data_IF_788800078700
#
_entry.id   IF_788800078700
#
_cell.length_a   1.000
_cell.length_b   1.000
_cell.length_c   1.000
_cell.angle_alpha   90.00
_cell.angle_beta   90.00
_cell.angle_gamma   90.00
#
_symmetry.space_group_name_H-M   'P 1'
#
loop_
_entity.id
_entity.type
_entity.pdbx_description
1 polymer ?
#
# COMPACT_ATOMS: atom_id res chain seq x y z
N UNK A 1 16.39 1.38 38.36
CA UNK A 1 17.94 2.09 38.36
C UNK A 1 18.02 3.63 38.40
N UNK A 2 18.85 4.16 38.39
CA UNK A 2 19.05 5.99 38.48
C UNK A 2 19.41 6.15 37.48
N UNK A 3 18.58 7.73 36.76
CA UNK A 3 19.14 7.88 35.31
C UNK A 3 20.31 8.21 35.21
N UNK A 4 21.13 9.17 36.48
CA UNK A 4 22.61 9.61 36.45
C UNK A 4 23.21 8.13 36.43
N UNK A 5 23.16 7.22 36.70
CA UNK A 5 23.87 5.77 36.69
C UNK A 5 23.71 5.44 35.18
N UNK A 6 22.48 5.19 34.76
CA UNK A 6 22.53 5.03 33.11
C UNK A 6 23.71 5.93 32.53
N UNK A 7 23.61 7.47 32.89
CA UNK A 7 23.98 8.30 31.84
C UNK A 7 25.75 7.97 32.00
N UNK A 8 25.90 7.55 33.49
CA UNK A 8 27.71 7.74 33.53
C UNK A 8 28.03 6.30 32.93
N UNK A 9 26.97 5.00 33.02
CA UNK A 9 27.24 3.98 31.92
C UNK A 9 27.20 3.78 30.91
N UNK A 10 27.28 5.22 30.05
CA UNK A 10 26.57 5.46 28.61
C UNK A 10 25.49 4.23 28.23
N UNK A 11 24.68 4.17 29.29
CA UNK A 11 23.91 2.88 28.61
C UNK A 11 22.87 3.53 27.33
N UNK A 12 22.68 4.91 27.44
CA UNK A 12 22.40 5.05 26.27
C UNK A 12 22.89 5.23 24.56
N UNK A 13 23.89 4.87 24.29
CA UNK A 13 25.43 4.21 23.34
C UNK A 13 24.53 3.20 22.93
N UNK A 14 24.67 1.80 24.15
CA UNK A 14 23.97 1.13 23.90
C UNK A 14 23.16 0.96 23.17
N UNK A 15 21.96 1.39 23.50
CA UNK A 15 20.55 1.37 22.90
C UNK A 15 20.72 1.66 21.57
N UNK A 16 21.34 3.23 21.67
CA UNK A 16 21.28 3.97 20.47
C UNK A 16 22.17 2.68 18.93
N UNK A 17 22.95 1.90 19.50
CA UNK A 17 23.31 0.45 18.92
C UNK A 17 22.28 -0.60 18.30
N UNK A 18 21.67 -0.67 19.45
CA UNK A 18 20.77 -1.37 19.25
C UNK A 18 19.87 -1.30 18.32
N UNK A 19 18.68 -0.22 18.70
CA UNK A 19 18.04 0.19 17.94
C UNK A 19 18.47 0.51 16.55
N UNK A 20 19.65 0.54 16.17
CA UNK A 20 20.20 0.80 14.59
C UNK A 20 19.99 -0.98 13.84
N UNK A 21 19.64 -2.06 14.83
CA UNK A 21 19.67 -3.09 14.38
C UNK A 21 18.00 -3.84 14.43
N UNK A 22 17.13 -2.82 14.61
CA UNK A 22 15.89 -3.40 14.83
C UNK A 22 15.17 -2.61 13.05
N UNK A 23 14.79 -3.50 12.25
CA UNK A 23 14.18 -3.29 11.16
C UNK A 23 12.43 -3.11 11.22
N UNK A 24 11.66 -2.79 11.90
CA UNK A 24 10.43 -2.56 12.05
C UNK A 24 10.36 -1.18 13.13
N UNK A 25 9.58 -0.15 13.12
CA UNK A 25 9.41 1.10 13.44
C UNK A 25 9.12 0.77 15.36
N UNK A 26 7.93 -0.68 15.44
CA UNK A 26 7.58 -1.14 17.03
C UNK A 26 8.92 -1.46 17.10
N UNK A 27 9.56 -2.37 16.77
CA UNK A 27 11.14 -2.76 17.13
C UNK A 27 11.76 -1.86 17.44
N UNK A 28 11.93 -0.51 16.87
CA UNK A 28 13.08 0.31 17.24
C UNK A 28 12.67 0.75 18.43
N UNK A 29 10.90 1.12 18.77
CA UNK A 29 10.61 1.51 19.80
C UNK A 29 10.61 1.13 21.37
N UNK A 30 10.78 -0.70 20.77
CA UNK A 30 11.12 -1.27 21.74
C UNK A 30 11.97 -1.17 22.30
N UNK A 31 13.18 -1.36 21.47
CA UNK A 31 14.93 -0.87 22.04
C UNK A 31 15.03 0.33 22.72
N UNK A 32 14.30 1.28 22.30
CA UNK A 32 14.28 2.70 22.45
C UNK A 32 14.11 3.01 24.82
N UNK A 33 12.90 1.98 24.85
CA UNK A 33 12.04 1.76 25.63
C UNK A 33 12.63 0.66 26.96
N UNK A 34 13.68 0.09 25.79
CA UNK A 34 14.55 -0.99 26.95
C UNK A 34 15.33 -0.36 27.97
N UNK A 35 14.76 -0.83 29.28
CA UNK A 35 15.78 -0.49 30.98
C UNK A 35 16.08 -1.61 31.58
N UNK A 36 17.44 -1.39 32.44
CA UNK A 36 17.90 -2.96 33.10
C UNK A 36 17.01 -3.22 33.68
N UNK A 37 17.17 -4.59 33.83
CA UNK A 37 16.53 -5.47 34.67
C UNK A 37 16.72 -5.72 36.25
N UNK A 38 16.21 -6.02 37.25
CA UNK A 38 16.63 -6.32 38.35
C UNK A 38 15.83 -7.99 39.00
N UNK A 39 15.29 -8.60 38.01
CA UNK A 39 14.29 -9.37 38.50
C UNK A 39 15.86 -10.63 38.05
N UNK A 40 15.95 -11.86 38.76
CA UNK A 40 16.67 -12.69 38.39
C UNK A 40 16.03 -13.69 37.12
N UNK A 41 14.29 -13.93 37.41
CA UNK A 41 13.86 -14.65 36.83
C UNK A 41 13.76 -13.77 35.45
N UNK A 42 13.40 -13.32 35.02
CA UNK A 42 13.06 -11.88 33.93
C UNK A 42 14.42 -11.84 33.38
N UNK A 43 15.48 -11.41 33.92
CA UNK A 43 17.16 -11.83 33.38
C UNK A 43 17.37 -13.10 32.30
N UNK A 44 17.45 -13.99 33.16
CA UNK A 44 17.21 -15.40 32.87
C UNK A 44 16.52 -15.89 31.68
N UNK A 45 15.03 -15.31 31.16
CA UNK A 45 14.59 -15.98 30.86
C UNK A 45 14.59 -15.14 29.19
N UNK A 46 15.14 -13.50 29.54
CA UNK A 46 15.46 -12.93 28.57
C UNK A 46 16.69 -13.24 27.60
N UNK A 47 17.15 -13.85 28.74
CA UNK A 47 18.99 -14.19 28.02
C UNK A 47 18.57 -15.39 27.49
N UNK A 48 17.32 -16.26 27.86
CA UNK A 48 17.13 -17.63 26.94
C UNK A 48 16.32 -17.40 25.49
N UNK A 49 15.56 -16.14 25.99
CA UNK A 49 15.30 -15.84 24.27
C UNK A 49 15.92 -15.54 23.40
N UNK A 50 17.39 -14.64 23.66
CA UNK A 50 18.35 -13.99 22.98
C UNK A 50 18.41 -15.31 22.20
N UNK A 51 19.38 -16.34 23.39
CA UNK A 51 20.01 -17.53 22.71
C UNK A 51 19.14 -18.26 21.68
N UNK A 52 17.99 -18.39 22.15
CA UNK A 52 17.55 -19.28 20.91
C UNK A 52 17.33 -18.40 19.82
N UNK A 53 16.95 -17.28 20.11
CA UNK A 53 17.00 -16.22 19.06
C UNK A 53 17.68 -16.28 17.55
N UNK A 54 19.34 -16.07 18.45
CA UNK A 54 20.42 -16.30 17.51
C UNK A 54 20.58 -17.41 16.91
N UNK A 55 20.27 -18.68 17.90
CA UNK A 55 19.93 -20.14 17.61
C UNK A 55 19.34 -20.40 16.25
N UNK A 56 18.50 -20.32 16.21
CA UNK A 56 17.07 -19.78 15.31
C UNK A 56 17.91 -19.42 13.53
N UNK A 57 18.45 -18.05 13.93
CA UNK A 57 19.10 -17.50 13.00
C UNK A 57 20.26 -17.97 12.35
N UNK A 58 21.10 -18.52 13.01
CA UNK A 58 21.95 -19.20 12.89
C UNK A 58 21.26 -20.66 11.84
N UNK A 59 20.28 -21.29 12.26
CA UNK A 59 20.27 -22.62 11.33
C UNK A 59 19.06 -22.54 10.54
N UNK A 60 18.18 -21.02 10.42
CA UNK A 60 16.72 -21.51 9.72
C UNK A 60 16.91 -20.16 8.81
N UNK A 61 17.78 -19.20 8.93
CA UNK A 61 18.73 -17.93 8.20
C UNK A 61 17.49 -17.06 9.47
N UNK A 62 17.65 -15.48 8.97
CA UNK A 62 17.03 -14.58 9.95
C UNK A 62 15.50 -14.31 9.29
N UNK A 63 15.02 -14.18 10.06
CA UNK A 63 13.58 -13.69 9.88
C UNK A 63 13.27 -12.31 8.98
N UNK A 64 12.98 -11.85 8.10
CA UNK A 64 12.47 -10.38 7.90
C UNK A 64 11.10 -9.85 8.49
N UNK A 65 11.87 -8.85 9.55
CA UNK A 65 10.24 -8.14 10.00
C UNK A 65 10.28 -6.42 9.37
N UNK A 66 10.58 -6.77 8.35
CA UNK A 66 10.70 -5.61 7.39
C UNK A 66 9.36 -5.18 6.84
N UNK A 67 8.60 -3.79 7.20
CA UNK A 67 7.11 -3.58 6.31
C UNK A 67 6.36 -3.57 7.66
N UNK A 68 6.70 -4.03 8.87
CA UNK A 68 5.19 -3.53 10.11
C UNK A 68 5.70 -2.36 10.13
N UNK A 69 4.30 -1.98 10.33
CA UNK A 69 4.18 -0.40 10.65
C UNK A 69 3.25 -0.71 11.68
N UNK A 70 3.08 0.46 12.55
CA UNK A 70 1.94 0.70 13.65
C UNK A 70 1.00 0.92 13.28
N UNK A 71 0.05 -0.21 13.70
CA UNK A 71 -1.54 -0.22 13.28
C UNK A 71 -2.42 0.14 14.34
N UNK A 72 -1.92 0.28 15.45
CA UNK A 72 -2.74 0.06 16.72
C UNK A 72 -3.40 1.88 16.97
N UNK A 73 -3.39 2.95 16.24
CA UNK A 73 -4.45 3.75 15.92
C UNK A 73 -5.92 3.65 15.18
N UNK A 74 -5.16 2.75 13.87
CA UNK A 74 -6.26 2.33 12.63
C UNK A 74 -7.20 1.35 13.81
N UNK A 75 -6.52 0.40 14.18
CA UNK A 75 -7.50 -0.68 15.45
C UNK A 75 -8.72 0.03 16.03
N UNK A 76 -7.97 0.74 17.49
CA UNK A 76 -9.09 2.58 18.09
C UNK A 76 -9.71 3.19 17.06
N UNK A 77 -9.77 3.53 15.75
CA UNK A 77 -10.65 4.10 14.82
C UNK A 77 -11.29 2.89 14.50
N UNK A 78 -11.30 1.38 14.23
CA UNK A 78 -12.34 0.49 14.58
C UNK A 78 -12.92 0.22 15.24
N UNK A 79 -12.54 0.25 16.31
CA UNK A 79 -13.13 -0.59 17.53
C UNK A 79 -14.08 1.17 18.04
N UNK A 80 -14.23 2.16 17.21
CA UNK A 80 -15.34 3.53 17.53
C UNK A 80 -16.00 3.02 16.18
N UNK A 81 -16.38 2.29 15.24
CA UNK A 81 -16.91 2.39 14.42
C UNK A 81 -16.44 2.99 12.95
N UNK A 82 -15.58 4.12 13.27
CA UNK A 82 -14.82 4.29 11.81
C UNK A 82 -14.08 3.78 11.11
N UNK A 83 -14.34 3.71 9.74
CA UNK A 83 -13.45 2.88 8.48
C UNK A 83 -12.28 3.26 8.20
N UNK A 84 -11.92 2.64 7.67
CA UNK A 84 -10.54 3.16 7.36
C UNK A 84 -9.89 3.35 6.08
N UNK A 85 -8.74 4.24 5.69
CA UNK A 85 -8.74 4.82 4.27
C UNK A 85 -7.22 3.53 3.53
N UNK A 86 -7.33 3.21 2.47
CA UNK A 86 -6.31 2.68 1.85
C UNK A 86 -5.14 2.38 2.25
N UNK A 87 -4.32 3.65 2.58
CA UNK A 87 -3.07 3.70 3.28
C UNK A 87 -3.35 2.29 4.60
N UNK A 88 -4.31 2.62 5.28
CA UNK A 88 -4.31 2.59 6.76
C UNK A 88 -4.56 0.98 6.48
N UNK A 89 -5.26 0.38 5.60
CA UNK A 89 -5.63 -1.34 4.87
C UNK A 89 -4.33 -1.99 4.50
N UNK A 90 -3.78 -0.98 3.47
CA UNK A 90 -2.10 -1.59 3.11
C UNK A 90 -1.10 -1.94 4.24
N UNK A 91 -1.76 -1.15 5.15
CA UNK A 91 -0.35 -1.16 6.25
C UNK A 91 -0.55 -2.74 7.35
N UNK A 92 -1.81 -2.72 7.29
CA UNK A 92 -2.62 -3.80 8.18
C UNK A 92 -2.16 -5.22 7.16
N UNK A 93 -2.53 -4.86 5.92
CA UNK A 93 -2.21 -6.49 5.26
C UNK A 93 -0.79 -6.69 5.00
N UNK A 94 0.11 -5.71 5.46
CA UNK A 94 1.58 -5.97 5.17
C UNK A 94 1.63 -6.26 7.14
N UNK A 95 1.45 -5.72 7.88
CA UNK A 95 1.42 -6.58 8.98
C UNK A 95 1.18 -7.84 9.32
N UNK A 96 -0.10 -8.37 8.64
CA UNK A 96 -0.95 -9.78 8.64
C UNK A 96 0.15 -10.69 7.47
N UNK A 97 0.72 -9.83 6.35
CA UNK A 97 1.53 -10.53 5.68
C UNK A 97 3.27 -11.25 6.26
N UNK A 98 3.56 -10.21 7.07
CA UNK A 98 4.64 -10.59 8.00
C UNK A 98 4.19 -11.46 9.09
N UNK A 99 2.79 -11.33 9.87
CA UNK A 99 2.66 -12.09 10.77
C UNK A 99 2.67 -13.54 9.80
N UNK A 100 2.37 -13.69 8.78
CA UNK A 100 1.91 -15.11 8.40
C UNK A 100 3.50 -15.73 8.30
N UNK A 101 4.67 -15.15 7.52
CA UNK A 101 5.77 -15.49 7.59
C UNK A 101 6.78 -15.80 8.49
N UNK A 102 6.00 -15.16 10.10
CA UNK A 102 6.35 -15.19 10.69
C UNK A 102 6.13 -16.63 11.40
N UNK A 103 4.75 -16.84 11.66
CA UNK A 103 4.52 -17.89 12.26
C UNK A 103 4.63 -19.18 11.09
N UNK A 104 4.84 -19.24 10.14
CA UNK A 104 5.38 -20.05 9.58
C UNK A 104 7.15 -20.14 9.73
N UNK A 105 8.08 -18.94 10.01
CA UNK A 105 9.25 -19.50 10.47
C UNK A 105 9.35 -19.96 11.98
N UNK A 106 8.41 -20.10 12.49
CA UNK A 106 8.51 -20.66 13.87
C UNK A 106 7.63 -22.43 14.14
N UNK A 107 7.38 -22.61 12.93
CA UNK A 107 6.67 -23.79 12.48
C UNK A 107 7.83 -24.81 12.50
N UNK A 108 7.58 -25.77 13.68
CA UNK A 108 8.57 -27.17 12.91
C UNK A 108 8.07 -28.38 12.51
N UNK A 109 8.47 -28.80 11.67
CA UNK A 109 7.87 -30.18 10.95
C UNK A 109 8.38 -31.39 12.83
N UNK A 110 7.68 -32.44 12.64
CA UNK A 110 7.69 -33.00 13.67
C UNK A 110 8.94 -34.03 13.24
N UNK A 111 9.59 -33.58 12.32
CA UNK A 111 10.76 -34.78 11.41
C UNK A 111 12.24 -34.27 11.92
N UNK A 112 12.32 -32.70 12.05
CA UNK A 112 13.40 -31.89 12.36
C UNK A 112 14.28 -32.04 13.64
N UNK A 113 15.59 -31.94 13.63
CA UNK A 113 16.23 -33.01 14.92
C UNK A 113 16.04 -30.91 15.48
N UNK A 114 15.13 -29.97 15.82
CA UNK A 114 15.41 -29.23 16.39
C UNK A 114 13.93 -29.03 17.98
N UNK A 115 14.66 -29.19 18.82
CA UNK A 115 14.00 -29.24 20.33
C UNK A 115 12.99 -27.90 20.23
N UNK A 116 12.19 -27.94 20.89
CA UNK A 116 11.33 -26.37 21.33
C UNK A 116 11.90 -25.71 21.99
N UNK A 117 11.59 -24.56 21.63
CA UNK A 117 12.78 -23.65 22.75
C UNK A 117 11.50 -22.25 22.64
N UNK A 118 11.90 -21.47 24.05
CA UNK A 118 11.38 -20.45 24.34
C UNK A 118 10.41 -19.58 23.36
N UNK A 119 11.15 -19.43 22.46
CA UNK A 119 10.59 -18.28 21.31
C UNK A 119 9.20 -19.58 20.48
N UNK A 120 8.64 -20.42 20.88
CA UNK A 120 7.91 -21.50 19.86
C UNK A 120 6.36 -20.42 20.41
N UNK A 121 6.31 -20.79 21.83
CA UNK A 121 4.93 -20.25 22.01
C UNK A 121 4.52 -19.11 21.61
N UNK A 122 5.01 -18.03 21.09
CA UNK A 122 5.18 -16.13 20.83
C UNK A 122 5.05 -16.93 19.53
N UNK A 123 5.96 -17.66 18.57
CA UNK A 123 4.93 -17.81 17.29
C UNK A 123 3.96 -18.43 16.82
N UNK A 124 3.82 -19.49 17.57
CA UNK A 124 2.39 -20.11 17.44
C UNK A 124 0.97 -19.51 17.90
N UNK A 125 1.64 -18.60 18.68
CA UNK A 125 0.09 -17.15 19.21
C UNK A 125 -0.19 -16.02 18.08
N UNK A 126 0.67 -16.05 16.93
CA UNK A 126 0.25 -15.37 15.72
C UNK A 126 -0.77 -15.51 15.46
N UNK A 127 -1.97 -14.64 14.99
CA UNK A 127 -3.01 -14.94 14.02
C UNK A 127 -2.69 -13.87 12.55
N UNK A 128 -2.07 -14.84 11.81
CA UNK A 128 -2.34 -13.80 10.51
C UNK A 128 -3.74 -13.78 10.04
N UNK A 129 -4.83 -13.53 10.23
CA UNK A 129 -6.21 -13.70 9.77
C UNK A 129 -5.94 -13.28 8.26
N UNK A 130 -5.40 -14.65 7.36
CA UNK A 130 -5.67 -14.81 5.81
C UNK A 130 -6.60 -14.62 5.26
N UNK A 131 -7.99 -14.81 5.95
CA UNK A 131 -9.08 -14.61 5.42
C UNK A 131 -8.90 -12.98 4.50
N UNK A 132 -8.75 -12.30 5.64
CA UNK A 132 -8.99 -10.86 6.06
C UNK A 132 -7.84 -9.98 4.53
N UNK A 133 -6.67 -10.53 5.18
CA UNK A 133 -5.62 -10.29 4.23
C UNK A 133 -5.59 -10.36 3.10
N UNK A 134 -6.14 -11.66 2.69
CA UNK A 134 -6.49 -11.48 1.12
C UNK A 134 -7.55 -10.99 0.50
N UNK A 135 -8.65 -10.66 1.15
CA UNK A 135 -9.97 -9.89 0.59
C UNK A 135 -9.27 -8.04 0.41
N UNK A 136 -8.12 -7.86 1.68
CA UNK A 136 -7.43 -6.56 1.61
C UNK A 136 -6.70 -6.72 0.08
N UNK A 137 -6.18 -7.66 -0.11
CA UNK A 137 -5.46 -7.47 -1.40
C UNK A 137 -6.23 -7.91 -2.75
N UNK A 138 -7.35 -8.56 -2.72
CA UNK A 138 -8.00 -8.47 -3.39
C UNK A 138 -8.82 -6.77 -4.09
N UNK A 139 -9.15 -6.25 -3.07
CA UNK A 139 -9.53 -5.68 -3.27
C UNK A 139 -9.06 -3.75 -3.79
N UNK A 140 -7.84 -4.09 -2.88
CA UNK A 140 -6.75 -3.09 -2.95
C UNK A 140 -5.48 -3.38 -4.16
N UNK A 141 -5.30 -2.67 -4.85
CA UNK A 141 -3.94 -2.80 -6.25
C UNK A 141 -2.88 -1.90 -5.27
N UNK A 142 -3.21 -0.72 -5.18
CA UNK A 142 -1.79 0.95 -4.68
C UNK A 142 -2.86 1.43 -3.69
N UNK A 143 -1.92 2.08 -3.22
CA UNK A 143 -2.52 3.32 -2.63
C UNK A 143 -3.67 4.72 -3.63
N UNK A 144 -3.47 4.23 -4.86
CA UNK A 144 -4.10 4.67 -5.39
C UNK A 144 -5.06 4.54 -6.42
N UNK A 145 -5.24 3.10 -6.25
CA UNK A 145 -6.12 1.88 -7.14
C UNK A 145 -6.62 1.06 -6.46
N UNK A 146 -8.04 1.62 -6.42
CA UNK A 146 -9.18 -0.01 -6.22
C UNK A 146 -8.91 -1.29 -7.57
N UNK A 147 -9.28 -2.16 -7.02
CA UNK A 147 -9.51 -3.44 -8.37
C UNK A 147 -11.11 -3.14 -8.37
N UNK A 148 -10.75 -3.18 -10.12
CA UNK A 148 -12.27 -3.25 -10.47
C UNK A 148 -13.20 -4.57 -10.05
N UNK A 149 -12.72 -5.49 -9.33
CA UNK A 149 -13.53 -6.81 -8.79
C UNK A 149 -13.41 -6.48 -7.50
N UNK A 150 -13.54 -5.10 -6.74
CA UNK A 150 -13.54 -4.72 -5.45
C UNK A 150 -14.93 -5.26 -4.97
N UNK A 151 -15.85 -4.86 -6.11
CA UNK A 151 -17.53 -5.04 -6.02
C UNK A 151 -17.83 -5.31 -6.67
N UNK A 152 -19.02 -5.81 -7.07
CA UNK A 152 -20.04 -5.72 -8.45
C UNK A 152 -20.20 -4.61 -8.56
N UNK A 153 -20.75 -3.82 -7.76
CA UNK A 153 -21.02 -2.47 -8.50
C UNK A 153 -20.01 -1.71 -9.00
N UNK A 154 -18.59 -1.89 -8.40
CA UNK A 154 -18.10 -1.20 -9.02
C UNK A 154 -17.35 -1.37 -10.54
N UNK A 155 -17.22 -2.74 -10.29
CA UNK A 155 -16.71 -3.30 -11.91
C UNK A 155 -17.69 -3.18 -12.96
N UNK A 156 -19.56 -3.05 -12.44
CA UNK A 156 -20.80 -2.40 -13.28
C UNK A 156 -20.74 -0.97 -13.42
N UNK A 157 -20.02 -0.45 -12.61
CA UNK A 157 -20.37 1.26 -13.24
C UNK A 157 -18.65 1.62 -13.76
N UNK A 158 -17.34 0.93 -13.97
CA UNK A 158 -16.74 1.15 -14.44
C UNK A 158 -16.74 0.22 -16.06
N UNK A 159 -16.95 -0.26 -16.22
CA UNK A 159 -17.64 -1.14 -17.41
C UNK A 159 -18.22 -0.12 -17.85
N UNK A 160 -19.46 0.10 -17.33
CA UNK A 160 -20.14 0.82 -18.55
C UNK A 160 -19.65 2.22 -18.47
N UNK A 161 -18.74 2.94 -17.97
CA UNK A 161 -17.88 4.34 -18.11
C UNK A 161 -16.96 3.76 -19.48
N UNK A 162 -16.25 2.81 -19.45
CA UNK A 162 -15.40 2.64 -20.36
C UNK A 162 -16.83 2.05 -21.72
N UNK A 163 -17.41 1.41 -21.77
CA UNK A 163 -18.39 1.08 -22.94
C UNK A 163 -19.12 2.79 -23.76
N UNK A 164 -19.39 3.36 -22.44
CA UNK A 164 -19.56 4.85 -23.00
C UNK A 164 -18.45 5.41 -23.73
N UNK A 165 -17.30 5.62 -23.06
CA UNK A 165 -16.24 6.52 -23.67
C UNK A 165 -15.92 5.78 -24.99
N UNK A 166 -15.56 4.38 -25.46
CA UNK A 166 -15.89 3.90 -26.67
C UNK A 166 -16.75 3.98 -27.48
N UNK A 167 -18.01 4.46 -27.49
CA UNK A 167 -18.75 4.84 -27.99
C UNK A 167 -18.61 6.51 -28.49
N UNK A 168 -18.39 7.44 -27.71
CA UNK A 168 -17.74 8.76 -27.70
C UNK A 168 -16.43 8.70 -28.79
N UNK A 169 -15.56 7.88 -28.83
CA UNK A 169 -14.67 7.79 -29.58
C UNK A 169 -15.11 7.40 -31.17
N UNK A 170 -15.70 6.48 -31.15
CA UNK A 170 -16.52 5.93 -32.27
C UNK A 170 -17.36 6.95 -32.84
N UNK A 171 -18.05 7.08 -32.18
CA UNK A 171 -18.95 8.94 -32.70
C UNK A 171 -18.16 9.47 -33.16
N UNK A 172 -16.97 9.96 -32.51
CA UNK A 172 -15.98 11.60 -32.87
C UNK A 172 -15.20 10.74 -34.26
N UNK A 173 -14.97 9.70 -34.31
CA UNK A 173 -14.22 9.11 -35.63
C UNK A 173 -15.25 9.18 -36.68
N UNK A 174 -16.17 8.72 -36.54
CA UNK A 174 -17.57 8.74 -37.56
C UNK A 174 -17.98 10.79 -37.86
N UNK A 175 -17.40 11.48 -37.32
CA UNK A 175 -17.97 13.15 -37.78
C UNK A 175 -16.58 13.11 -38.23
N UNK A 176 -15.66 12.77 -37.57
CA UNK A 176 -14.10 12.65 -38.19
C UNK A 176 -14.14 12.68 -39.74
N UNK A 177 -14.47 11.50 -39.82
CA UNK A 177 -14.31 11.24 -41.16
C UNK A 177 -15.27 11.64 -41.93
N UNK A 178 -16.70 11.83 -41.84
CA UNK A 178 -17.43 13.01 -42.56
C UNK A 178 -16.90 14.40 -42.78
N UNK A 179 -16.32 15.10 -42.09
CA UNK A 179 -16.03 15.95 -41.99
C UNK A 179 -14.68 16.50 -42.52
N UNK A 180 -14.25 15.29 -43.31
CA UNK A 180 -12.66 15.07 -42.91
C UNK A 180 -11.83 16.49 -44.17
N UNK A 181 -12.86 17.01 -45.14
CA UNK A 181 -12.33 18.09 -46.15
C UNK A 181 -11.90 19.48 -45.26
N UNK A 182 -13.30 19.30 -43.86
CA UNK A 182 -13.49 20.76 -43.64
C UNK A 182 -12.19 21.10 -42.61
N UNK A 183 -11.80 20.03 -41.57
CA UNK A 183 -11.00 20.01 -40.74
C UNK A 183 -9.07 20.44 -41.33
N UNK A 184 -8.81 21.35 -40.70
CA UNK A 184 -7.26 21.71 -40.58
C UNK A 184 -6.32 20.45 -40.42
N UNK A 185 -6.67 19.92 -39.66
CA UNK A 185 -5.78 18.36 -38.81
C UNK A 185 -7.10 17.10 -38.77
N UNK A 186 -6.57 16.01 -39.37
CA UNK A 186 -7.87 14.74 -39.27
C UNK A 186 -7.55 13.94 -37.83
N UNK A 187 -7.42 14.65 -36.91
CA UNK A 187 -7.34 14.79 -35.08
C UNK A 187 -8.18 15.01 -34.74
N UNK A 188 -8.74 14.30 -33.78
CA UNK A 188 -9.84 14.37 -32.27
C UNK A 188 -8.44 15.39 -31.34
N UNK A 189 -9.06 16.43 -30.87
CA UNK A 189 -7.67 17.21 -29.59
C UNK A 189 -8.92 17.17 -28.48
N UNK A 190 -8.26 17.52 -27.61
CA UNK A 190 -9.14 18.02 -26.47
C UNK A 190 -8.79 19.60 -25.64
N UNK A 191 -10.17 20.50 -25.51
CA UNK A 191 -9.62 21.87 -25.20
C UNK A 191 -10.39 21.91 -24.11
N UNK A 192 -10.41 22.36 -23.20
CA UNK A 192 -10.93 22.28 -21.57
C UNK A 192 -11.60 21.31 -21.01
N UNK A 193 -10.77 20.08 -21.54
CA UNK A 193 -12.11 18.53 -20.71
C UNK A 193 -13.04 18.58 -21.94
N UNK A 194 -12.93 18.81 -22.86
CA UNK A 194 -13.86 18.71 -24.15
C UNK A 194 -13.63 18.25 -25.38
N UNK A 195 -13.62 17.02 -25.61
CA UNK A 195 -13.22 16.63 -27.27
C UNK A 195 -13.92 17.74 -28.47
N UNK A 196 -12.55 18.16 -29.28
CA UNK A 196 -12.77 19.28 -30.54
C UNK A 196 -12.35 18.55 -31.78
N UNK A 197 -12.86 18.55 -32.75
CA UNK A 197 -12.50 18.96 -34.01
C UNK A 197 -12.12 20.41 -34.39
N UNK A 198 -10.59 20.39 -34.42
CA UNK A 198 -9.97 21.75 -35.08
C UNK A 198 -10.21 21.88 -37.02
N UNK A 199 -11.70 22.83 -37.31
CA UNK A 199 -12.36 22.79 -38.43
C UNK A 199 -11.53 24.54 -38.88
N UNK A 200 -11.57 24.41 -40.54
CA UNK A 200 -11.11 25.49 -40.86
C UNK A 200 -11.93 27.01 -40.85
N UNK A 201 -11.11 28.07 -40.39
CA UNK A 201 -12.64 29.02 -40.20
C UNK A 201 -13.59 29.58 -41.25
N UNK A 202 -12.98 29.24 -42.44
CA UNK A 202 -13.89 29.07 -43.23
C UNK A 202 -15.41 28.24 -43.71
N UNK A 203 -14.97 26.76 -43.11
CA UNK A 203 -16.10 25.49 -43.43
C UNK A 203 -16.53 25.94 -41.66
N UNK A 204 -16.73 27.09 -40.92
CA UNK A 204 -17.52 27.08 -39.56
C UNK A 204 -19.01 26.39 -39.73
N UNK A 205 -19.77 27.51 -40.93
CA UNK A 205 -21.24 26.57 -41.27
C UNK A 205 -21.20 25.29 -41.45
N UNK A 206 -19.97 24.88 -42.38
CA UNK A 206 -20.82 23.00 -42.67
C UNK A 206 -20.51 22.23 -41.08
N UNK A 207 -19.69 22.42 -40.52
CA UNK A 207 -19.95 21.78 -39.05
C UNK A 207 -20.50 22.35 -37.89
N UNK A 208 -21.51 21.32 -37.77
CA UNK A 208 -22.24 21.70 -36.69
C UNK A 208 -21.62 21.08 -35.09
N UNK A 209 -21.48 22.36 -33.98
CA UNK A 209 -21.56 22.39 -32.92
C UNK A 209 -21.05 23.73 -32.10
N UNK A 210 -20.18 23.74 -31.25
CA UNK A 210 -20.07 24.81 -30.28
C UNK A 210 -18.07 25.25 -30.16
N UNK A 211 -18.57 25.84 -30.76
CA UNK A 211 -16.37 26.72 -30.69
C UNK A 211 -16.13 26.88 -29.45
N UNK A 212 -15.09 25.91 -28.75
CA UNK A 212 -14.73 26.40 -27.50
C UNK A 212 -13.76 26.95 -27.55
N UNK A 213 -12.62 26.88 -28.78
CA UNK A 213 -10.98 27.56 -28.67
C UNK A 213 -11.02 28.06 -30.04
N UNK A 214 -9.89 28.91 -30.28
CA UNK A 214 -9.66 29.06 -31.46
C UNK A 214 -8.12 29.29 -31.37
N UNK A 215 -7.49 28.97 -33.03
CA UNK A 215 -6.16 28.96 -32.77
C UNK A 215 -5.46 30.70 -32.66
N UNK A 216 -4.42 30.98 -32.86
CA UNK A 216 -3.62 31.88 -32.29
C UNK A 216 -3.75 33.35 -33.56
N UNK A 217 -4.13 32.66 -34.72
CA UNK A 217 -4.04 33.74 -35.97
C UNK A 217 -5.61 33.31 -36.35
N UNK A 218 -6.95 32.77 -35.94
CA UNK A 218 -7.89 32.59 -35.76
C UNK A 218 -8.30 31.98 -37.62
N UNK A 219 -7.53 31.00 -38.05
CA UNK A 219 -7.57 29.74 -39.09
C UNK A 219 -8.46 29.00 -39.01
N UNK A 220 -8.32 28.59 -37.55
CA UNK A 220 -8.51 26.83 -36.84
C UNK A 220 -9.65 27.70 -35.55
N UNK A 221 -10.77 26.86 -35.50
CA UNK A 221 -11.43 26.97 -34.58
C UNK A 221 -11.76 25.54 -34.19
N UNK A 222 -11.97 25.43 -32.81
CA UNK A 222 -12.00 23.80 -32.02
C UNK A 222 -13.45 23.63 -31.85
N UNK A 223 -14.35 22.94 -32.47
CA UNK A 223 -15.56 22.75 -32.34
C UNK A 223 -15.84 21.50 -31.70
N UNK A 224 -16.82 21.58 -30.28
CA UNK A 224 -16.94 20.74 -29.82
C UNK A 224 -18.76 20.03 -30.66
#
# INVERSE_FOLDING_TARGET
MNQKVLKTLEYNKIIHQLTGYAASAPGKLLCQNLLPMSDFHEIVQAQTETSDALTRVRMKGSLSLSGIRDVRDSLKRLEIGSALGIPELLSISSLLTVAARAKAYGHHEESEEFPDDSLDQMFRSLEPLTPANNEIKRCIISEEEISDNASPGLHKVRRSMHGINDRIHTQLNSILNSCRSYLQDAVITMRDGRYCLPVKAEYKSQVNGMVHDQSSTGSTLFIE
#
